data_IF_263222033920
#
_entry.id   IF_263222033920
#
_cell.length_a   1.000
_cell.length_b   1.000
_cell.length_c   1.000
_cell.angle_alpha   90.00
_cell.angle_beta   90.00
_cell.angle_gamma   90.00
#
_symmetry.space_group_name_H-M   'P 1'
#
loop_
_entity.id
_entity.type
_entity.pdbx_description
1 polymer ?
#
# COMPACT_ATOMS: atom_id res chain seq x y z
N UNK A 1 31.85 27.69 6.47
CA UNK A 1 31.32 27.93 7.68
C UNK A 1 30.20 27.40 8.31
N UNK A 2 29.86 27.69 9.90
CA UNK A 2 28.84 26.64 10.28
C UNK A 2 27.24 26.46 9.27
N UNK A 3 26.76 27.57 9.11
CA UNK A 3 26.02 27.72 7.76
C UNK A 3 26.33 26.63 6.85
N UNK A 4 27.22 26.56 6.37
CA UNK A 4 27.62 25.27 5.36
C UNK A 4 27.61 23.92 5.66
N UNK A 5 27.67 23.79 6.82
CA UNK A 5 27.71 22.54 7.30
C UNK A 5 25.91 22.33 7.67
N UNK A 6 24.97 22.97 8.45
CA UNK A 6 24.07 23.02 8.69
C UNK A 6 23.49 22.97 7.13
N UNK A 7 23.23 23.52 5.82
CA UNK A 7 23.36 23.06 4.79
C UNK A 7 23.00 21.96 4.13
N UNK A 8 24.16 21.63 4.37
CA UNK A 8 24.71 19.88 3.99
C UNK A 8 23.96 18.94 4.70
N UNK A 9 24.34 19.25 5.87
CA UNK A 9 23.48 18.09 6.71
C UNK A 9 21.67 18.08 6.16
N UNK A 10 20.63 19.34 5.66
CA UNK A 10 19.52 18.87 6.21
C UNK A 10 19.34 18.31 4.15
N UNK A 11 20.28 19.23 3.32
CA UNK A 11 20.45 18.69 2.22
C UNK A 11 20.78 16.90 2.17
N UNK A 12 21.59 15.76 3.32
CA UNK A 12 21.96 14.94 3.40
C UNK A 12 20.81 14.52 3.64
N UNK A 13 20.18 14.85 4.82
CA UNK A 13 18.69 14.51 5.15
C UNK A 13 17.53 14.45 4.25
N UNK A 14 17.80 15.09 3.44
CA UNK A 14 16.53 15.30 2.65
C UNK A 14 16.60 14.21 1.45
N UNK A 15 18.19 14.37 1.16
CA UNK A 15 18.24 13.18 -0.01
C UNK A 15 18.34 11.49 0.17
N UNK A 16 18.34 11.38 1.69
CA UNK A 16 18.63 10.41 2.84
C UNK A 16 16.77 9.49 2.34
N UNK A 17 16.03 10.02 2.62
CA UNK A 17 14.21 10.44 2.79
C UNK A 17 14.64 9.88 0.97
N UNK A 18 14.93 10.91 0.61
CA UNK A 18 14.36 10.63 -0.98
C UNK A 18 15.26 9.72 -1.85
N UNK A 19 15.99 9.23 -1.44
CA UNK A 19 16.49 7.84 -1.93
C UNK A 19 15.61 6.44 -1.56
N UNK A 20 15.42 6.39 0.08
CA UNK A 20 14.65 5.81 0.41
C UNK A 20 13.37 5.21 0.01
N UNK A 21 13.01 6.60 -0.61
CA UNK A 21 11.43 7.19 -1.07
C UNK A 21 11.58 6.00 -2.04
N UNK A 22 12.24 6.36 -3.05
CA UNK A 22 12.28 6.30 -4.38
C UNK A 22 12.98 4.61 -5.07
N UNK A 23 13.75 4.37 -3.70
CA UNK A 23 14.02 2.66 -3.44
C UNK A 23 13.20 1.92 -3.76
N UNK A 24 12.31 2.05 -2.49
CA UNK A 24 10.74 1.35 -2.07
C UNK A 24 9.64 1.21 -3.30
N UNK A 25 9.45 2.57 -3.90
CA UNK A 25 8.38 2.78 -4.89
C UNK A 25 9.25 1.70 -6.31
N UNK A 26 10.33 1.92 -6.25
CA UNK A 26 11.17 0.94 -7.41
C UNK A 26 10.94 -0.46 -7.20
N UNK A 27 10.92 -0.85 -6.11
CA UNK A 27 11.10 -2.20 -5.84
C UNK A 27 9.51 -2.85 -5.48
N UNK A 28 8.65 -1.90 -4.72
CA UNK A 28 7.11 -2.36 -5.21
C UNK A 28 6.31 -2.50 -6.50
N UNK A 29 7.31 -1.45 -7.61
CA UNK A 29 6.84 -1.55 -8.79
C UNK A 29 7.63 -2.76 -9.72
N UNK A 30 8.67 -3.31 -9.22
CA UNK A 30 9.05 -4.43 -9.95
C UNK A 30 8.90 -5.90 -9.05
N UNK A 31 8.91 -5.56 -7.88
CA UNK A 31 8.26 -6.67 -7.31
C UNK A 31 6.50 -7.61 -7.04
N UNK A 32 5.89 -6.18 -6.88
CA UNK A 32 4.65 -6.79 -6.70
C UNK A 32 3.51 -6.76 -8.10
N UNK A 33 4.04 -5.94 -9.28
CA UNK A 33 3.45 -5.44 -10.42
C UNK A 33 4.65 -6.47 -11.22
N UNK A 34 5.43 -5.78 -11.45
CA UNK A 34 5.94 -6.06 -12.85
C UNK A 34 6.94 -8.02 -12.96
N UNK A 35 6.81 -8.25 -11.86
CA UNK A 35 7.78 -9.46 -11.64
C UNK A 35 6.64 -10.67 -11.86
N UNK A 36 5.47 -10.13 -10.92
CA UNK A 36 4.35 -11.31 -11.33
C UNK A 36 3.61 -11.65 -12.79
N UNK A 37 3.81 -10.21 -13.28
CA UNK A 37 2.99 -10.44 -14.44
C UNK A 37 3.90 -10.45 -16.11
N UNK A 38 5.16 -10.74 -15.51
CA UNK A 38 6.11 -11.52 -16.60
C UNK A 38 5.67 -12.90 -16.15
N UNK A 39 5.54 -13.61 -17.03
CA UNK A 39 5.55 -15.46 -17.24
C UNK A 39 7.14 -15.75 -17.94
N UNK A 40 8.07 -16.48 -16.22
CA UNK A 40 9.14 -17.09 -16.66
C UNK A 40 10.11 -16.65 -15.71
N UNK A 41 11.25 -17.01 -15.19
CA UNK A 41 12.26 -16.66 -14.42
C UNK A 41 12.91 -15.42 -15.22
N UNK A 42 13.19 -14.17 -14.12
CA UNK A 42 14.22 -12.86 -14.84
C UNK A 42 15.31 -12.72 -14.15
N UNK A 43 16.72 -12.73 -14.90
CA UNK A 43 17.96 -12.55 -14.55
C UNK A 43 18.09 -11.68 -13.58
N UNK A 44 18.94 -11.34 -12.48
CA UNK A 44 18.99 -10.50 -11.82
C UNK A 44 19.00 -9.45 -12.64
N UNK A 45 20.33 -9.12 -13.16
CA UNK A 45 20.96 -8.16 -14.44
C UNK A 45 19.39 -7.52 -14.49
N UNK A 46 18.44 -8.18 -14.77
CA UNK A 46 17.02 -7.47 -15.98
C UNK A 46 16.57 -6.66 -14.59
N UNK A 47 16.55 -7.75 -13.52
CA UNK A 47 15.58 -7.01 -12.45
C UNK A 47 16.49 -5.59 -11.96
N UNK A 48 17.56 -5.38 -11.87
CA UNK A 48 18.31 -4.69 -11.70
C UNK A 48 18.07 -3.17 -12.37
N UNK A 49 18.19 -3.51 -13.76
CA UNK A 49 18.23 -2.52 -14.89
C UNK A 49 16.89 -1.95 -15.09
N UNK A 50 15.83 -2.96 -14.58
CA UNK A 50 14.30 -2.45 -14.56
C UNK A 50 13.91 -1.74 -13.27
N UNK A 51 14.86 -2.24 -12.36
CA UNK A 51 14.68 -0.87 -10.66
C UNK A 51 15.70 0.42 -10.92
N UNK A 52 16.60 0.47 -11.86
CA UNK A 52 17.56 1.71 -12.11
C UNK A 52 16.75 2.69 -12.71
N UNK A 53 15.51 1.99 -14.23
CA UNK A 53 14.69 2.26 -14.58
C UNK A 53 13.68 3.11 -14.03
N UNK A 54 12.58 2.49 -13.61
CA UNK A 54 11.57 2.59 -12.15
C UNK A 54 11.98 3.98 -11.41
N UNK A 55 13.33 3.62 -10.69
CA UNK A 55 13.96 4.85 -9.90
C UNK A 55 13.83 6.10 -10.26
N UNK A 56 15.03 5.71 -11.52
CA UNK A 56 14.47 7.17 -12.49
C UNK A 56 13.41 7.76 -12.61
N UNK A 57 12.33 6.82 -13.62
CA UNK A 57 11.03 7.43 -13.86
C UNK A 57 10.40 7.74 -12.60
N UNK A 58 10.15 7.54 -11.06
CA UNK A 58 9.75 8.37 -10.15
C UNK A 58 10.41 9.07 -9.35
N UNK A 59 11.63 9.57 -10.01
CA UNK A 59 12.30 10.77 -9.71
C UNK A 59 12.01 11.86 -10.45
N UNK A 60 11.61 11.23 -12.47
CA UNK A 60 10.79 12.38 -13.13
C UNK A 60 9.44 12.74 -12.43
N UNK A 61 9.05 11.96 -11.93
CA UNK A 61 7.33 11.88 -11.58
C UNK A 61 7.32 13.05 -10.30
N UNK A 62 8.72 13.12 -9.52
CA UNK A 62 8.29 13.85 -8.18
C UNK A 62 8.61 14.82 -8.09
N UNK A 63 9.93 15.21 -9.31
CA UNK A 63 10.22 16.25 -10.11
C UNK A 63 9.22 17.10 -10.75
N UNK A 64 8.39 16.51 -11.28
CA UNK A 64 7.25 16.96 -12.03
C UNK A 64 6.29 17.07 -11.20
N UNK A 65 6.02 16.34 -10.27
CA UNK A 65 4.86 17.21 -9.22
C UNK A 65 5.43 18.15 -8.19
N UNK A 66 6.57 18.29 -8.02
CA UNK A 66 6.87 19.15 -7.04
C UNK A 66 6.81 20.67 -8.03
N UNK A 67 7.24 20.76 -9.03
CA UNK A 67 7.40 22.03 -10.18
C UNK A 67 5.58 22.18 -10.36
N UNK A 68 4.91 21.19 -10.62
CA UNK A 68 3.33 21.42 -10.86
C UNK A 68 2.82 22.45 -9.58
N UNK A 69 3.07 21.76 -8.27
CA UNK A 69 2.68 22.39 -6.92
C UNK A 69 3.46 23.84 -6.93
N UNK A 70 5.02 24.08 -7.06
CA UNK A 70 5.06 25.39 -7.58
C UNK A 70 4.07 25.92 -8.21
N UNK A 71 3.91 25.83 -9.22
CA UNK A 71 3.16 26.60 -10.52
C UNK A 71 1.98 26.73 -9.91
N UNK A 72 1.14 25.90 -9.76
CA UNK A 72 -0.35 26.32 -8.99
C UNK A 72 -0.03 27.11 -7.62
N UNK A 73 0.40 26.97 -7.18
CA UNK A 73 0.91 27.62 -5.14
C UNK A 73 -0.25 26.86 -4.88
N UNK A 74 -0.13 27.61 -3.78
CA UNK A 74 -0.79 26.43 -2.76
C UNK A 74 -1.06 27.63 -1.35
N UNK A 75 -2.69 27.86 -1.01
CA UNK A 75 -2.66 28.98 0.04
C UNK A 75 -2.55 28.38 1.24
N UNK A 76 -2.27 27.12 1.86
CA UNK A 76 -2.08 25.99 2.61
C UNK A 76 -0.48 26.07 2.65
N UNK A 77 0.06 26.14 4.03
CA UNK A 77 1.50 25.73 4.47
C UNK A 77 1.90 24.15 3.67
N UNK A 78 3.04 24.00 2.53
CA UNK A 78 3.59 22.98 2.46
C UNK A 78 3.40 21.37 3.39
N UNK A 79 3.85 22.34 4.29
CA UNK A 79 3.56 20.97 5.90
C UNK A 79 2.73 20.41 6.05
N UNK A 80 1.28 21.27 6.08
CA UNK A 80 -0.04 20.88 6.33
C UNK A 80 -0.70 20.04 5.02
N UNK A 81 -0.26 20.31 3.81
CA UNK A 81 -0.41 19.51 2.61
C UNK A 81 0.18 17.76 2.69
N UNK A 82 1.19 17.97 3.08
CA UNK A 82 2.04 16.41 3.48
C UNK A 82 1.77 16.05 4.25
N UNK A 83 1.45 16.35 5.62
CA UNK A 83 0.61 16.02 6.71
C UNK A 83 -0.70 15.14 6.53
N UNK A 84 -1.42 16.08 5.60
CA UNK A 84 -2.62 15.12 4.70
C UNK A 84 -2.30 14.54 3.98
N UNK A 85 -1.48 14.48 3.18
CA UNK A 85 -1.55 13.41 2.23
C UNK A 85 -1.16 11.87 2.88
N UNK A 86 0.07 12.06 3.63
CA UNK A 86 0.75 11.19 4.33
C UNK A 86 -0.55 10.49 5.84
N UNK A 87 -1.72 10.81 5.99
CA UNK A 87 -2.56 10.98 7.25
C UNK A 87 -3.50 10.01 5.85
N UNK A 88 -4.34 10.58 4.80
CA UNK A 88 -4.96 10.10 3.92
C UNK A 88 -4.22 8.53 3.44
N UNK A 89 -3.27 8.50 2.52
CA UNK A 89 -2.36 7.26 2.71
C UNK A 89 -2.10 6.27 3.23
N UNK A 90 -1.85 6.49 4.66
CA UNK A 90 -1.56 5.64 5.78
C UNK A 90 -2.97 5.06 6.44
N UNK A 91 -3.56 5.84 6.50
CA UNK A 91 -5.13 5.56 7.32
C UNK A 91 -5.72 4.59 6.90
N UNK A 92 -6.21 4.21 5.58
CA UNK A 92 -6.48 2.79 4.89
C UNK A 92 -5.69 1.35 5.15
N UNK A 93 -4.41 1.06 5.02
CA UNK A 93 -2.82 0.56 5.44
C UNK A 93 -3.20 0.59 6.64
N UNK A 94 -3.29 1.60 7.99
CA UNK A 94 -3.71 1.37 9.13
C UNK A 94 -4.35 -0.17 9.57
N UNK A 95 -5.67 0.99 9.40
CA UNK A 95 -7.20 -0.22 9.41
C UNK A 95 -6.95 -1.58 8.84
N UNK A 96 -6.17 -1.73 7.85
CA UNK A 96 -5.53 -3.00 7.18
C UNK A 96 -4.95 -3.78 7.98
N UNK A 97 -4.05 -3.01 8.38
CA UNK A 97 -2.84 -3.85 9.50
C UNK A 97 -3.61 -4.31 10.30
N UNK A 98 -4.54 -3.80 11.45
CA UNK A 98 -5.43 -3.46 12.68
C UNK A 98 -6.48 -4.77 12.43
N UNK A 99 -6.89 -4.58 11.41
CA UNK A 99 -7.95 -5.68 10.39
C UNK A 99 -7.24 -6.94 10.71
N UNK A 100 -6.08 -7.02 10.13
CA UNK A 100 -5.44 -8.62 9.87
C UNK A 100 -4.82 -9.45 11.18
N UNK A 101 -4.31 -7.91 12.37
CA UNK A 101 -3.39 -8.00 13.74
C UNK A 101 -4.44 -8.81 15.18
N UNK A 102 -6.09 -8.26 14.54
CA UNK A 102 -7.01 -8.42 15.65
C UNK A 102 -7.72 -9.45 15.27
N UNK A 103 -8.30 -9.36 14.05
CA UNK A 103 -9.88 -10.20 13.56
C UNK A 103 -8.89 -11.45 12.31
N UNK A 104 -8.32 -12.57 13.22
CA UNK A 104 -7.65 -13.94 12.58
C UNK A 104 -9.11 -14.58 11.60
N UNK A 105 -10.17 -13.88 11.93
CA UNK A 105 -11.04 -14.90 11.04
C UNK A 105 -11.15 -14.06 9.67
N UNK A 106 -10.73 -13.34 9.42
CA UNK A 106 -11.06 -12.28 8.36
C UNK A 106 -10.05 -12.44 6.68
N UNK A 107 -10.84 -13.10 6.13
CA UNK A 107 -10.21 -13.69 4.60
C UNK A 107 -9.91 -12.66 3.77
N UNK A 108 -8.94 -12.64 3.07
CA UNK A 108 -8.22 -11.48 2.04
C UNK A 108 -9.32 -10.94 1.11
N UNK A 109 -10.42 -11.53 0.32
CA UNK A 109 -11.47 -10.73 -0.26
C UNK A 109 -12.23 -9.38 1.01
N UNK A 110 -12.73 -10.37 1.96
CA UNK A 110 -13.12 -9.26 2.72
C UNK A 110 -12.34 -8.30 2.89
N UNK A 111 -10.98 -8.29 3.55
CA UNK A 111 -9.97 -7.68 4.25
C UNK A 111 -9.64 -6.54 2.81
N UNK A 112 -9.46 -7.10 1.69
CA UNK A 112 -9.42 -6.27 0.43
C UNK A 112 -10.59 -5.06 0.09
N UNK A 113 -11.73 -6.02 0.38
CA UNK A 113 -13.16 -4.80 -0.13
C UNK A 113 -12.92 -3.77 1.31
N UNK A 114 -12.83 -4.31 2.28
CA UNK A 114 -12.78 -3.31 3.48
C UNK A 114 -11.65 -2.31 3.08
N UNK A 115 -10.68 -2.49 2.39
CA UNK A 115 -9.46 -1.48 2.23
C UNK A 115 -10.12 -0.39 1.36
N UNK A 116 -10.79 -0.95 0.04
CA UNK A 116 -11.44 -0.13 -1.32
C UNK A 116 -12.18 0.51 -0.50
N UNK A 117 -13.42 0.41 0.27
CA UNK A 117 -14.43 0.86 1.48
C UNK A 117 -13.35 2.27 1.95
N UNK A 118 -12.52 1.61 2.96
CA UNK A 118 -11.60 2.57 3.15
C UNK A 118 -11.25 3.80 2.58
N UNK A 119 -10.90 3.48 1.37
CA UNK A 119 -10.29 4.59 0.43
C UNK A 119 -11.18 5.58 0.37
N UNK A 120 -12.09 4.57 -0.40
CA UNK A 120 -13.58 5.82 -1.38
C UNK A 120 -14.21 6.01 -0.08
N UNK A 121 -14.28 5.96 1.23
CA UNK A 121 -15.38 6.45 2.41
C UNK A 121 -14.59 7.46 2.49
N UNK A 122 -12.71 7.11 2.71
CA UNK A 122 -12.06 8.83 2.83
C UNK A 122 -12.17 9.67 2.16
N UNK A 123 -12.04 9.35 0.97
CA UNK A 123 -11.45 10.34 -0.36
C UNK A 123 -13.37 11.12 -0.50
N UNK A 124 -14.35 10.71 0.10
CA UNK A 124 -15.25 11.35 0.15
C UNK A 124 -15.52 12.21 0.91
N UNK A 125 -14.92 11.52 2.08
CA UNK A 125 -14.71 12.78 3.49
C UNK A 125 -13.62 13.69 3.24
N UNK A 126 -12.72 13.51 2.04
CA UNK A 126 -11.46 14.40 1.78
C UNK A 126 -12.33 15.80 1.38
N UNK A 127 -13.36 15.20 -0.01
CA UNK A 127 -13.78 16.08 -0.95
C UNK A 127 -15.13 17.28 -0.03
N UNK A 128 -15.67 16.26 0.76
CA UNK A 128 -16.87 16.87 0.92
C UNK A 128 -17.11 17.54 2.32
N UNK A 129 -15.94 17.19 3.11
CA UNK A 129 -15.64 17.92 4.71
C UNK A 129 -14.29 18.62 4.64
N UNK A 130 -14.34 19.59 5.67
CA UNK A 130 -13.13 20.15 6.25
C UNK A 130 -12.38 19.17 7.64
N UNK A 131 -12.41 18.67 6.98
CA UNK A 131 -11.35 17.42 8.21
C UNK A 131 -10.34 17.85 8.79
N UNK A 132 -9.64 18.09 9.94
CA UNK A 132 -8.30 18.69 10.06
C UNK A 132 -7.40 17.49 10.21
N UNK A 133 -6.17 17.75 9.22
CA UNK A 133 -5.51 16.82 8.83
C UNK A 133 -5.04 15.88 9.94
N UNK A 134 -5.10 15.83 10.71
CA UNK A 134 -4.61 14.72 12.05
C UNK A 134 -5.79 13.85 12.00
N UNK A 135 -6.62 13.72 11.65
CA UNK A 135 -7.97 12.85 11.65
C UNK A 135 -8.08 11.75 10.03
N UNK A 136 -7.34 12.11 9.47
CA UNK A 136 -7.81 11.86 8.06
C UNK A 136 -7.67 10.10 8.53
N UNK A 137 -5.87 9.66 8.73
CA UNK A 137 -5.43 8.66 9.76
C UNK A 137 -6.01 7.48 10.23
N UNK A 138 -6.72 8.01 11.54
CA UNK A 138 -7.97 7.40 12.20
C UNK A 138 -9.11 7.37 11.68
N UNK A 139 -9.72 8.04 11.05
CA UNK A 139 -11.04 8.46 9.98
C UNK A 139 -10.88 7.06 9.24
N UNK A 140 -9.56 6.96 8.42
CA UNK A 140 -9.32 5.85 7.26
C UNK A 140 -9.47 4.52 8.04
N UNK A 141 -8.35 4.69 8.71
CA UNK A 141 -8.62 3.22 9.60
C UNK A 141 -9.24 2.80 10.23
N UNK A 142 -10.14 3.35 10.88
CA UNK A 142 -11.67 3.13 11.68
C UNK A 142 -12.72 2.91 9.96
N UNK A 143 -12.82 2.93 8.87
CA UNK A 143 -13.30 2.46 7.92
C UNK A 143 -13.08 1.69 7.34
N UNK A 144 -12.16 1.49 7.05
CA UNK A 144 -11.03 -0.04 6.47
C UNK A 144 -11.74 -0.94 7.47
N UNK A 145 -11.10 -0.73 8.63
CA UNK A 145 -11.54 -2.15 9.81
C UNK A 145 -12.95 -2.17 9.50
N UNK A 146 -13.70 -1.39 10.02
CA UNK A 146 -14.95 -1.80 10.64
C UNK A 146 -15.50 -2.28 8.75
N UNK A 147 -15.39 -1.77 7.81
CA UNK A 147 -16.01 -2.26 6.63
C UNK A 147 -15.30 -3.84 6.10
N UNK A 148 -14.36 -3.91 6.51
CA UNK A 148 -13.68 -5.27 6.54
C UNK A 148 -13.86 -6.65 7.40
N UNK A 149 -14.25 -6.22 8.47
CA UNK A 149 -14.97 -6.48 9.67
C UNK A 149 -16.35 -6.82 9.08
N UNK A 150 -17.23 -5.95 9.37
CA UNK A 150 -18.75 -5.91 8.64
C UNK A 150 -18.80 -6.89 7.18
N UNK A 151 -18.00 -6.62 6.21
CA UNK A 151 -17.70 -7.59 4.92
C UNK A 151 -17.54 -8.61 5.63
N UNK A 152 -16.73 -9.05 6.17
CA UNK A 152 -16.52 -10.74 7.27
C UNK A 152 -17.91 -11.16 7.40
N UNK A 153 -18.21 -11.03 8.45
CA UNK A 153 -19.32 -11.05 9.26
C UNK A 153 -20.80 -11.87 8.46
N UNK A 154 -20.95 -11.14 7.29
CA UNK A 154 -21.74 -11.53 6.12
C UNK A 154 -21.24 -12.11 4.67
N UNK A 155 -20.21 -12.43 5.11
CA UNK A 155 -19.34 -13.64 3.88
C UNK A 155 -19.43 -15.10 4.52
N UNK A 156 -20.05 -15.46 3.65
CA UNK A 156 -20.52 -17.50 4.16
C UNK A 156 -18.89 -17.95 4.37
N UNK A 157 -18.72 -18.31 5.46
CA UNK A 157 -17.61 -19.57 6.03
C UNK A 157 -17.49 -20.49 4.97
N UNK A 158 -16.91 -20.44 3.92
CA UNK A 158 -16.55 -21.28 3.02
C UNK A 158 -15.09 -21.06 2.50
N UNK A 159 -14.00 -21.93 2.68
CA UNK A 159 -12.57 -21.63 1.68
C UNK A 159 -12.12 -23.13 2.38
N UNK A 160 -12.09 -23.67 3.47
CA UNK A 160 -11.03 -25.31 4.14
C UNK A 160 -12.13 -25.74 3.95
N UNK A 161 -13.27 -26.07 3.27
CA UNK A 161 -13.74 -27.56 3.52
C UNK A 161 -13.19 -28.27 2.07
N UNK A 162 -13.05 -27.43 0.85
CA UNK A 162 -12.71 -27.77 -0.22
C UNK A 162 -11.70 -28.03 -0.93
N UNK A 163 -10.50 -27.52 0.15
CA UNK A 163 -9.08 -27.83 0.06
C UNK A 163 -8.62 -29.14 0.61
N UNK A 164 -9.86 -29.54 1.90
CA UNK A 164 -9.56 -31.33 1.94
C UNK A 164 -10.26 -32.12 1.15
N UNK A 165 -11.17 -31.69 0.84
CA UNK A 165 -11.96 -32.64 0.27
C UNK A 165 -10.86 -32.75 -1.38
N UNK A 166 -10.18 -31.79 -1.55
CA UNK A 166 -9.82 -31.91 -3.34
C UNK A 166 -8.52 -32.48 -2.77
N UNK A 167 -7.67 -32.67 -1.62
CA UNK A 167 -6.45 -33.28 -1.06
C UNK A 167 -6.64 -34.66 -0.97
N UNK A 168 -7.71 -34.71 -0.11
CA UNK A 168 -8.48 -36.16 -0.16
C UNK A 168 -8.73 -37.40 -0.90
N UNK A 169 -9.35 -36.26 -1.92
CA UNK A 169 -9.77 -36.78 -3.37
C UNK A 169 -8.85 -37.39 -4.50
N UNK A 170 -7.81 -36.66 -4.44
CA UNK A 170 -6.64 -36.41 -5.48
C UNK A 170 -5.68 -37.39 -4.32
N UNK A 171 -6.09 -38.02 -2.97
CA UNK A 171 -4.66 -39.52 -2.78
C UNK A 171 -4.56 -40.55 -2.87
N UNK A 172 -3.71 -41.07 -3.60
CA UNK A 172 -3.46 -41.77 -4.26
C UNK A 172 -3.98 -43.64 -3.40
N UNK A 173 -3.81 -43.13 -2.87
CA UNK A 173 -3.72 -44.48 -1.30
C UNK A 173 -5.12 -44.79 -1.28
N UNK A 174 -6.01 -44.38 -1.81
CA UNK A 174 -7.87 -44.22 -1.79
C UNK A 174 -8.25 -45.62 -2.86
N UNK A 175 -7.39 -45.68 -4.01
CA UNK A 175 -7.26 -46.75 -5.34
C UNK A 175 -7.00 -47.62 -4.64
N UNK A 176 -6.43 -48.29 -3.47
CA UNK A 176 -5.67 -49.17 -3.23
C UNK A 176 -6.45 -50.38 -2.03
N UNK A 177 -6.83 -49.19 -1.94
CA UNK A 177 -8.02 -49.80 0.16
C UNK A 177 -9.74 -50.72 -0.65
N UNK A 178 -9.86 -51.01 -2.17
CA UNK A 178 -10.95 -51.76 -2.39
C UNK A 178 -10.57 -53.42 -2.66
N UNK A 179 -9.98 -54.28 -1.64
CA UNK A 179 -10.60 -55.67 -2.00
C UNK A 179 -11.67 -56.37 -1.66
#
# INVERSE_FOLDING_TARGET
GLAGLTLAAVFAAAMSTLSSSLNSSATALIKDVWLPWRKGEVSQAVQLRAGRIATACFGILQVAIAVGVGVVGTTESTVFNVLKIAGFASGPVLGLFLLAAVSKRVQQPAALAGFVVGVTGLSVIALGTDLYWSWYAAVGALITWFAGWLIQLLAPARRQADNMEESDNNNPDRLTGRQ
#
